data_IF_178437439421
#
_entry.id   IF_178437439421
#
_cell.length_a   1.000
_cell.length_b   1.000
_cell.length_c   1.000
_cell.angle_alpha   90.00
_cell.angle_beta   90.00
_cell.angle_gamma   90.00
#
_symmetry.space_group_name_H-M   'P 1'
#
loop_
_entity.id
_entity.type
_entity.pdbx_description
1 polymer ?
#
# COMPACT_ATOMS: atom_id res chain seq x y z
N UNK A 1 -2.84 -12.15 -35.44
CA UNK A 1 -4.39 -11.34 -36.04
C UNK A 1 -3.85 -10.10 -36.90
N UNK A 2 -4.78 -11.07 -38.24
CA UNK A 2 -4.26 -9.84 -39.17
C UNK A 2 -4.13 -8.92 -39.25
N UNK A 3 -3.74 -8.04 -39.86
CA UNK A 3 -3.34 -6.24 -39.56
C UNK A 3 -4.50 -5.72 -40.58
N UNK A 4 -4.90 -6.52 -41.46
CA UNK A 4 -6.02 -5.77 -42.39
C UNK A 4 -7.41 -6.05 -41.80
N UNK A 5 -7.65 -6.99 -40.35
CA UNK A 5 -9.13 -6.77 -39.89
C UNK A 5 -8.72 -5.47 -38.98
N UNK A 6 -7.90 -5.31 -38.35
CA UNK A 6 -7.59 -4.28 -37.05
C UNK A 6 -7.79 -2.68 -37.91
N UNK A 7 -7.28 -2.61 -38.88
CA UNK A 7 -7.68 -1.57 -39.97
C UNK A 7 -9.26 -1.12 -40.24
N UNK A 8 -9.76 -2.25 -40.56
CA UNK A 8 -10.89 -2.24 -40.79
C UNK A 8 -11.97 -1.61 -39.74
N UNK A 9 -11.26 -2.45 -38.39
CA UNK A 9 -12.48 -2.36 -37.25
C UNK A 9 -11.93 -1.04 -36.89
N UNK A 10 -10.64 0.13 -37.13
CA UNK A 10 -10.39 0.97 -36.55
C UNK A 10 -11.21 2.27 -37.48
N UNK A 11 -11.18 2.05 -38.76
CA UNK A 11 -12.03 2.84 -39.52
C UNK A 11 -13.54 2.50 -39.18
N UNK A 12 -14.19 1.54 -38.70
CA UNK A 12 -15.38 1.42 -38.32
C UNK A 12 -15.42 2.38 -37.01
N UNK A 13 -14.30 2.17 -36.51
CA UNK A 13 -14.79 3.25 -34.97
C UNK A 13 -14.98 4.69 -35.40
N UNK A 14 -14.24 4.80 -35.70
CA UNK A 14 -14.31 6.76 -36.33
C UNK A 14 -15.56 7.37 -37.27
N UNK A 15 -15.85 6.62 -38.26
CA UNK A 15 -17.13 6.65 -38.89
C UNK A 15 -18.35 6.44 -37.20
N UNK A 16 -18.30 5.60 -36.73
CA UNK A 16 -19.57 5.52 -35.82
C UNK A 16 -18.95 6.78 -34.37
N UNK A 17 -18.00 7.62 -34.48
CA UNK A 17 -17.59 8.61 -33.87
C UNK A 17 -18.25 10.04 -34.89
N UNK A 18 -18.58 9.56 -35.83
CA UNK A 18 -18.53 10.42 -37.09
C UNK A 18 -20.48 10.63 -36.52
N UNK A 19 -21.08 9.97 -36.33
CA UNK A 19 -22.53 10.28 -36.02
C UNK A 19 -22.91 10.39 -35.30
N UNK A 20 -22.33 10.98 -34.13
CA UNK A 20 -22.19 11.41 -32.69
C UNK A 20 -22.96 13.05 -32.46
N UNK A 21 -23.80 13.35 -33.49
CA UNK A 21 -24.47 14.44 -33.61
C UNK A 21 -26.24 14.65 -32.81
N UNK A 22 -26.48 13.21 -32.64
CA UNK A 22 -27.51 12.97 -32.27
C UNK A 22 -27.93 12.33 -30.47
N UNK A 23 -28.88 13.17 -29.70
CA UNK A 23 -29.23 12.59 -28.41
C UNK A 23 -29.52 11.24 -28.10
N UNK A 24 -29.83 10.61 -28.76
CA UNK A 24 -30.52 9.33 -28.52
C UNK A 24 -29.38 8.25 -28.77
N UNK A 25 -28.34 8.21 -30.21
CA UNK A 25 -27.34 7.25 -30.18
C UNK A 25 -26.15 7.75 -29.29
N UNK A 26 -26.19 8.39 -28.72
CA UNK A 26 -24.75 8.79 -27.43
C UNK A 26 -25.02 7.42 -26.20
N UNK A 27 -26.29 6.84 -26.21
CA UNK A 27 -26.26 6.07 -24.94
C UNK A 27 -26.04 4.58 -25.64
N UNK A 28 -26.33 4.17 -26.92
CA UNK A 28 -26.34 3.38 -27.71
C UNK A 28 -24.48 3.15 -27.83
N UNK A 29 -23.98 4.37 -27.99
CA UNK A 29 -22.56 4.72 -28.48
C UNK A 29 -21.27 4.06 -26.98
N UNK A 30 -22.57 4.85 -25.73
CA UNK A 30 -21.69 4.28 -24.58
C UNK A 30 -21.36 3.02 -24.27
N UNK A 31 -22.61 2.27 -24.76
CA UNK A 31 -22.68 0.70 -24.36
C UNK A 31 -21.77 -0.44 -25.24
N UNK A 32 -21.58 0.35 -26.35
CA UNK A 32 -20.74 -0.17 -27.74
C UNK A 32 -19.60 -0.50 -27.24
N UNK A 33 -18.82 1.46 -26.56
CA UNK A 33 -17.41 1.40 -26.21
C UNK A 33 -16.78 0.71 -25.11
N UNK A 34 -18.50 1.17 -23.67
CA UNK A 34 -17.60 0.03 -22.62
C UNK A 34 -17.55 -1.66 -23.37
N UNK A 35 -18.54 -1.92 -24.25
CA UNK A 35 -18.26 -4.17 -24.80
C UNK A 35 -17.09 -3.88 -25.20
N UNK A 36 -16.52 -2.71 -26.19
CA UNK A 36 -15.18 -2.68 -26.90
C UNK A 36 -14.02 -2.62 -25.86
N UNK A 37 -13.85 -1.50 -24.51
CA UNK A 37 -12.72 -2.02 -23.62
C UNK A 37 -13.02 -3.31 -23.14
N UNK A 38 -14.57 -3.73 -22.75
CA UNK A 38 -14.49 -4.97 -22.78
C UNK A 38 -13.49 -6.08 -22.97
N UNK A 39 -13.99 -6.26 -24.63
CA UNK A 39 -13.56 -7.68 -25.33
C UNK A 39 -11.99 -7.17 -25.49
N UNK A 40 -11.36 -5.89 -25.51
CA UNK A 40 -9.94 -5.66 -25.28
C UNK A 40 -9.28 -6.10 -23.72
N UNK A 41 -9.84 -5.82 -23.02
CA UNK A 41 -9.71 -6.44 -21.36
C UNK A 41 -9.57 -7.75 -21.79
N UNK A 42 -10.40 -8.56 -22.55
CA UNK A 42 -10.53 -10.63 -22.60
C UNK A 42 -9.43 -10.43 -24.39
N UNK A 43 -9.62 -10.07 -25.15
CA UNK A 43 -8.68 -10.13 -25.87
C UNK A 43 -6.57 -10.14 -25.56
N UNK A 44 -6.53 -9.42 -24.91
CA UNK A 44 -5.36 -9.00 -24.65
C UNK A 44 -4.74 -9.95 -23.45
N UNK A 45 -5.57 -10.35 -22.86
CA UNK A 45 -5.30 -11.49 -21.42
C UNK A 45 -5.20 -10.60 -20.44
N UNK A 46 -5.63 -9.13 -20.28
CA UNK A 46 -5.78 -8.16 -19.20
C UNK A 46 -6.27 -8.91 -18.01
N UNK A 47 -7.52 -9.36 -18.75
CA UNK A 47 -8.54 -9.85 -17.45
C UNK A 47 -8.04 -10.56 -16.56
N UNK A 48 -7.22 -12.09 -17.28
CA UNK A 48 -6.82 -13.02 -16.03
C UNK A 48 -5.55 -12.07 -15.13
N UNK A 49 -4.75 -11.22 -15.98
CA UNK A 49 -3.53 -10.44 -15.24
C UNK A 49 -4.27 -9.70 -14.40
N UNK A 50 -5.23 -9.02 -14.78
CA UNK A 50 -6.21 -8.34 -13.62
C UNK A 50 -6.96 -9.22 -12.55
N UNK A 51 -7.46 -9.98 -12.53
CA UNK A 51 -8.29 -11.51 -11.96
C UNK A 51 -7.45 -11.73 -10.97
N UNK A 52 -6.49 -12.18 -11.54
CA UNK A 52 -5.20 -12.88 -10.61
C UNK A 52 -4.28 -12.40 -9.66
N UNK A 53 -3.77 -10.95 -10.23
CA UNK A 53 -3.50 -10.01 -9.47
C UNK A 53 -4.29 -10.23 -8.56
N UNK A 54 -5.47 -9.55 -8.33
CA UNK A 54 -6.77 -9.46 -7.50
C UNK A 54 -7.30 -10.77 -6.37
N UNK A 55 -7.08 -12.23 -7.13
CA UNK A 55 -7.01 -13.12 -6.71
C UNK A 55 -6.00 -13.66 -5.46
N UNK A 56 -4.63 -13.72 -6.65
CA UNK A 56 -3.29 -14.36 -5.49
C UNK A 56 -3.70 -13.34 -4.69
N UNK A 57 -3.78 -11.74 -4.32
CA UNK A 57 -3.43 -11.51 -2.97
C UNK A 57 -4.88 -11.13 -2.85
N UNK A 58 -5.71 -11.80 -2.66
CA UNK A 58 -7.14 -11.92 -1.78
C UNK A 58 -6.85 -12.80 -0.98
N UNK A 59 -6.37 -14.36 -1.61
CA UNK A 59 -6.00 -15.39 -1.21
C UNK A 59 -5.19 -15.16 0.10
N UNK A 60 -4.24 -14.43 -0.43
CA UNK A 60 -3.13 -13.77 1.20
C UNK A 60 -3.90 -13.09 1.76
N UNK A 61 -4.06 -12.33 1.84
CA UNK A 61 -5.43 -11.45 2.28
C UNK A 61 -6.67 -12.28 3.41
N UNK A 62 -6.92 -13.49 2.54
CA UNK A 62 -8.00 -14.41 3.02
C UNK A 62 -7.33 -15.81 3.75
N UNK A 63 -6.43 -15.88 3.97
CA UNK A 63 -6.31 -16.54 4.87
C UNK A 63 -6.46 -16.49 6.27
N UNK A 64 -6.92 -17.64 6.60
CA UNK A 64 -7.43 -17.79 7.92
C UNK A 64 -6.65 -17.23 9.47
N UNK A 65 -5.97 -17.01 8.58
CA UNK A 65 -5.01 -16.08 10.02
C UNK A 65 -5.61 -14.95 11.00
N UNK A 66 -6.34 -15.35 12.04
CA UNK A 66 -6.75 -14.66 12.98
C UNK A 66 -5.92 -13.25 13.27
N UNK A 67 -6.24 -12.10 13.23
CA UNK A 67 -5.79 -10.66 13.95
C UNK A 67 -5.45 -11.15 15.00
N UNK A 68 -4.43 -10.75 15.72
CA UNK A 68 -4.17 -10.57 17.06
C UNK A 68 -3.36 -9.85 17.08
N UNK A 69 -4.04 -8.95 18.00
CA UNK A 69 -3.73 -7.53 18.67
C UNK A 69 -2.83 -7.81 19.91
N UNK A 70 -1.39 -6.36 20.25
CA UNK A 70 -1.27 -6.74 21.52
C UNK A 70 -1.17 -5.58 21.76
N UNK A 71 -1.21 -4.92 23.41
CA UNK A 71 -1.08 -3.58 23.74
C UNK A 71 0.67 -3.00 23.41
N UNK A 72 0.43 -2.14 22.72
CA UNK A 72 1.52 -1.16 22.94
C UNK A 72 2.88 -1.05 24.11
N UNK A 73 3.76 -1.30 23.33
CA UNK A 73 5.13 -1.14 24.27
C UNK A 73 6.10 -0.77 23.78
N UNK A 74 6.68 0.31 25.00
CA UNK A 74 8.09 0.42 24.51
C UNK A 74 8.97 -0.33 23.39
N UNK A 75 9.11 -1.11 23.55
CA UNK A 75 9.71 -2.36 23.06
C UNK A 75 10.33 -2.55 21.50
N UNK A 76 8.57 -2.07 21.30
CA UNK A 76 8.72 -1.64 19.19
C UNK A 76 9.27 -0.90 18.94
N UNK A 77 9.67 0.25 19.83
CA UNK A 77 10.73 1.73 19.21
C UNK A 77 11.88 1.00 19.17
N UNK A 78 12.38 0.43 20.37
CA UNK A 78 13.32 -0.29 20.26
C UNK A 78 14.09 -1.46 19.22
N UNK A 79 12.56 -2.57 18.63
CA UNK A 79 13.03 -3.27 17.64
C UNK A 79 13.38 -2.23 16.27
N UNK A 80 12.16 -1.50 16.56
CA UNK A 80 12.91 -0.76 15.11
C UNK A 80 13.80 -0.01 14.85
N UNK A 81 14.14 0.37 16.15
CA UNK A 81 15.80 0.79 15.75
C UNK A 81 16.98 0.29 15.59
N UNK A 82 16.82 -1.24 16.51
CA UNK A 82 17.41 -2.52 15.93
C UNK A 82 17.55 -2.60 14.71
N UNK A 83 16.37 -2.75 14.23
CA UNK A 83 16.02 -3.08 12.54
C UNK A 83 16.62 -1.88 11.73
N UNK A 84 16.01 -0.85 11.74
CA UNK A 84 16.84 0.28 11.07
C UNK A 84 18.32 0.39 11.41
N UNK A 85 18.85 0.23 12.22
CA UNK A 85 20.36 -0.16 12.36
C UNK A 85 20.90 -1.21 11.56
N UNK A 86 20.30 -2.78 11.74
CA UNK A 86 20.59 -3.39 10.61
C UNK A 86 20.37 -3.21 9.49
N UNK A 87 19.45 -2.73 8.63
CA UNK A 87 19.23 -2.04 7.62
C UNK A 87 20.19 -1.17 6.83
N UNK A 88 20.70 -0.26 7.84
CA UNK A 88 21.64 0.54 7.48
C UNK A 88 22.90 0.31 7.20
N UNK A 89 23.46 -0.78 7.69
CA UNK A 89 24.38 -1.67 7.51
C UNK A 89 24.39 -2.16 6.00
N UNK A 90 23.35 -2.74 5.39
CA UNK A 90 23.28 -3.51 4.37
C UNK A 90 23.26 -2.37 3.48
N UNK A 91 22.08 -1.24 3.56
CA UNK A 91 21.88 -0.26 2.73
C UNK A 91 22.42 0.71 2.40
N UNK A 92 22.72 1.73 3.38
CA UNK A 92 23.38 3.03 3.53
C UNK A 92 24.46 3.17 3.08
N UNK A 93 25.60 2.49 3.34
CA UNK A 93 26.45 2.72 2.50
C UNK A 93 26.43 3.27 0.66
N UNK A 94 26.10 2.11 0.50
CA UNK A 94 25.62 2.45 -1.44
C UNK A 94 24.29 3.08 -2.00
N UNK A 95 23.38 3.06 -1.34
CA UNK A 95 21.94 3.72 -1.38
C UNK A 95 21.67 5.35 -0.91
N UNK A 96 22.25 5.51 -0.22
CA UNK A 96 21.99 7.21 0.57
C UNK A 96 21.92 8.06 -0.20
N UNK A 97 22.94 8.24 -1.40
CA UNK A 97 22.71 9.10 -2.40
C UNK A 97 21.40 8.97 -2.68
N UNK A 98 20.11 8.14 -3.38
CA UNK A 98 18.76 8.09 -3.63
C UNK A 98 17.62 8.00 -2.55
N UNK A 99 17.60 8.37 -1.30
CA UNK A 99 17.11 8.30 0.11
C UNK A 99 16.90 9.63 -0.31
N UNK A 100 15.61 10.36 0.17
CA UNK A 100 15.12 10.82 0.14
C UNK A 100 15.24 11.76 1.68
N UNK A 101 15.66 13.22 1.72
CA UNK A 101 16.54 13.61 2.72
C UNK A 101 15.40 13.84 3.48
N UNK A 102 14.31 14.58 3.24
CA UNK A 102 13.58 15.17 4.34
C UNK A 102 12.55 14.24 4.93
N UNK A 103 11.62 12.96 4.17
CA UNK A 103 10.87 12.17 4.37
C UNK A 103 12.22 10.92 5.12
N UNK A 104 12.78 10.91 4.75
CA UNK A 104 14.11 9.60 5.50
C UNK A 104 15.13 10.04 5.53
N UNK A 105 15.92 10.59 6.21
CA UNK A 105 17.11 11.46 6.53
C UNK A 105 17.91 10.21 6.89
N UNK A 106 17.62 9.45 7.55
CA UNK A 106 18.38 8.31 7.75
C UNK A 106 18.12 6.78 7.02
N UNK A 107 17.58 7.09 5.64
CA UNK A 107 16.75 5.72 5.32
C UNK A 107 15.83 5.32 5.22
N UNK A 108 15.27 5.31 6.42
CA UNK A 108 14.40 4.43 7.19
C UNK A 108 13.40 5.15 7.84
N UNK A 109 12.08 4.94 7.79
CA UNK A 109 10.95 5.91 9.08
C UNK A 109 10.04 4.59 9.35
N UNK A 110 9.67 4.87 10.45
CA UNK A 110 9.10 3.93 11.25
C UNK A 110 7.38 4.68 11.04
N UNK A 111 6.25 3.55 10.90
CA UNK A 111 4.77 3.82 10.01
C UNK A 111 4.08 3.19 10.88
N UNK A 112 2.68 2.95 10.71
CA UNK A 112 1.99 2.19 10.86
C UNK A 112 1.18 2.28 12.22
N UNK A 113 1.05 1.47 12.59
CA UNK A 113 0.16 1.71 14.08
C UNK A 113 1.33 1.49 15.30
N UNK A 114 2.61 0.23 15.20
CA UNK A 114 3.09 0.26 16.02
C UNK A 114 4.13 1.70 16.14
N UNK A 115 4.52 2.46 15.65
CA UNK A 115 5.15 3.40 15.44
C UNK A 115 4.38 4.35 16.53
N UNK A 116 3.04 4.69 16.84
CA UNK A 116 1.75 5.43 16.93
C UNK A 116 2.21 5.26 19.01
N UNK A 117 3.00 5.95 19.95
CA UNK A 117 3.26 5.81 20.83
C UNK A 117 1.70 5.86 21.84
N UNK A 118 1.84 4.80 22.49
CA UNK A 118 0.27 4.54 23.76
C UNK A 118 -0.68 4.46 23.08
N UNK A 119 -0.65 3.78 21.64
CA UNK A 119 -1.92 3.24 21.09
C UNK A 119 -2.84 1.89 22.14
N UNK A 120 -3.83 1.55 21.98
CA UNK A 120 -4.31 0.43 22.75
C UNK A 120 -3.90 -0.92 22.78
N UNK A 121 -4.25 -0.97 21.09
CA UNK A 121 -3.96 -2.17 21.04
C UNK A 121 -3.30 -2.08 19.23
N UNK A 122 -2.34 -2.95 18.95
CA UNK A 122 -1.98 -3.13 17.11
C UNK A 122 -1.53 -4.57 17.09
N UNK A 123 -1.80 -4.78 15.83
CA UNK A 123 -1.32 -6.05 15.23
C UNK A 123 0.66 -5.74 15.41
N UNK A 124 1.22 -7.05 15.88
CA UNK A 124 2.57 -6.42 16.10
C UNK A 124 3.64 -6.59 14.92
N UNK A 125 3.34 -5.49 13.93
CA UNK A 125 3.98 -5.46 12.80
C UNK A 125 4.70 -4.33 12.50
N UNK A 126 5.79 -4.02 12.33
CA UNK A 126 6.62 -2.39 11.99
C UNK A 126 6.47 -2.49 10.44
N UNK A 127 5.71 -1.65 10.32
CA UNK A 127 5.50 -1.13 9.06
C UNK A 127 6.99 0.09 9.08
N UNK A 128 7.70 -0.02 7.99
CA UNK A 128 8.67 0.63 7.62
C UNK A 128 8.93 1.26 6.50
N UNK A 129 9.19 2.65 6.16
CA UNK A 129 9.21 3.26 4.85
C UNK A 129 10.78 3.77 4.69
N UNK A 130 10.85 3.65 3.24
CA UNK A 130 11.90 4.29 2.61
C UNK A 130 11.62 4.75 1.34
N UNK A 131 12.07 6.41 1.23
CA UNK A 131 11.37 7.24 0.28
C UNK A 131 12.92 7.32 -0.49
N UNK A 132 12.39 6.77 -1.50
CA UNK A 132 13.43 7.13 -2.74
C UNK A 132 13.42 8.37 -3.79
N UNK A 133 14.07 8.80 -4.23
CA UNK A 133 14.40 9.61 -5.08
C UNK A 133 14.49 9.52 -6.89
N UNK A 134 14.30 8.23 -7.05
CA UNK A 134 14.78 7.32 -7.91
C UNK A 134 12.98 7.58 -8.70
N UNK A 135 12.99 7.27 -10.17
CA UNK A 135 11.81 7.09 -10.56
C UNK A 135 11.19 5.80 -10.76
N UNK A 136 12.22 5.13 -10.36
CA UNK A 136 12.55 3.10 -10.34
C UNK A 136 12.82 2.65 -9.22
N UNK A 137 12.19 1.60 -8.33
CA UNK A 137 13.22 0.66 -8.10
C UNK A 137 14.43 0.26 -8.48
N UNK A 138 15.64 0.66 -7.92
CA UNK A 138 16.70 -0.15 -8.63
C UNK A 138 16.64 -1.19 -8.19
N UNK A 139 16.83 -2.35 -9.47
CA UNK A 139 17.14 -4.00 -9.31
C UNK A 139 18.06 -4.03 -8.38
N UNK A 140 19.53 -3.49 -8.51
CA UNK A 140 20.53 -3.99 -7.16
C UNK A 140 19.68 -3.48 -5.70
N UNK A 141 18.91 -2.68 -5.76
CA UNK A 141 18.12 -2.04 -3.82
C UNK A 141 17.99 -3.19 -4.17
N UNK A 142 16.51 -4.10 -4.66
CA UNK A 142 15.73 -4.99 -4.38
C UNK A 142 16.54 -6.68 -3.95
N UNK A 143 17.35 -6.42 -4.74
CA UNK A 143 18.33 -8.08 -4.90
C UNK A 143 18.77 -7.65 -2.95
N UNK A 144 19.61 -6.52 -2.97
CA UNK A 144 20.25 -6.12 -2.00
C UNK A 144 19.18 -5.86 -0.44
N UNK A 145 17.66 -5.73 -0.32
CA UNK A 145 17.09 -6.27 0.26
C UNK A 145 16.36 -8.04 0.49
N UNK A 146 16.71 -8.19 -0.95
CA UNK A 146 15.94 -9.46 -0.85
C UNK A 146 17.35 -11.01 -0.27
N UNK A 147 18.53 -9.88 -0.47
CA UNK A 147 19.79 -11.13 0.78
C UNK A 147 19.70 -10.49 1.97
N UNK A 148 19.05 -9.20 2.39
CA UNK A 148 19.05 -8.88 3.83
C UNK A 148 17.89 -9.87 4.49
N UNK A 149 17.20 -10.43 3.79
CA UNK A 149 15.83 -11.58 4.20
C UNK A 149 14.42 -10.61 3.99
N UNK A 150 14.24 -10.07 2.83
CA UNK A 150 13.27 -9.37 2.87
C UNK A 150 12.58 -10.41 1.53
N UNK A 151 11.20 -10.43 1.53
CA UNK A 151 10.33 -11.05 0.00
C UNK A 151 9.69 -9.68 -0.28
N UNK A 152 10.09 -9.87 -1.65
CA UNK A 152 9.19 -9.25 -2.51
C UNK A 152 8.11 -9.22 -3.27
N UNK A 153 6.78 -8.70 -2.61
CA UNK A 153 5.77 -9.03 -2.79
C UNK A 153 4.81 -8.49 -4.29
N UNK A 154 5.42 -7.67 -4.55
CA UNK A 154 4.36 -6.69 -5.84
C UNK A 154 4.42 -4.82 -5.57
N UNK A 155 3.85 -4.20 -6.68
CA UNK A 155 3.44 -3.18 -5.59
C UNK A 155 2.05 -3.13 -5.12
N UNK A 156 1.99 -2.28 -4.27
CA UNK A 156 1.00 -2.32 -3.05
C UNK A 156 -0.51 -1.61 -3.59
N UNK A 157 -1.49 -2.36 -3.42
CA UNK A 157 -3.14 -1.93 -3.38
C UNK A 157 -3.37 -0.63 -3.46
N UNK A 158 -2.79 0.36 -2.97
CA UNK A 158 -3.12 1.65 -2.42
C UNK A 158 -1.93 2.79 -2.91
N UNK A 159 -1.27 1.89 -4.11
CA UNK A 159 -0.64 3.27 -5.32
C UNK A 159 -1.35 3.31 -6.23
N UNK A 160 -1.14 4.89 -6.32
CA UNK A 160 -2.56 5.28 -7.17
C UNK A 160 -2.06 4.98 -8.63
N UNK A 161 -1.06 4.58 -9.54
CA UNK A 161 -0.45 3.76 -10.19
C UNK A 161 0.38 2.52 -9.67
N UNK A 162 -0.06 1.33 -9.97
CA UNK A 162 0.36 0.07 -9.44
C UNK A 162 2.18 -0.13 -9.19
N UNK A 163 3.09 1.48 -10.06
CA UNK A 163 4.30 1.42 -10.18
C UNK A 163 4.93 2.11 -9.55
N UNK A 164 3.99 2.94 -8.19
CA UNK A 164 4.38 4.11 -7.41
C UNK A 164 5.07 3.31 -5.66
N UNK A 165 4.81 2.55 -5.73
CA UNK A 165 4.80 1.96 -4.28
C UNK A 165 5.03 0.44 -4.15
N UNK A 166 6.12 0.04 -3.62
CA UNK A 166 6.44 -1.38 -3.69
C UNK A 166 6.66 -1.39 -2.40
N UNK A 167 6.29 -3.17 -2.06
CA UNK A 167 6.13 -3.57 -0.72
C UNK A 167 6.85 -5.04 -1.18
N UNK A 168 7.81 -4.49 -0.48
CA UNK A 168 8.94 -5.64 0.31
C UNK A 168 8.32 -6.31 1.98
N UNK A 169 7.89 -7.50 2.19
CA UNK A 169 7.89 -8.12 3.66
C UNK A 169 8.82 -8.90 4.00
N UNK A 170 9.58 -9.03 5.15
CA UNK A 170 9.82 -10.24 6.02
C UNK A 170 8.11 -11.22 6.65
N UNK A 171 7.53 -12.19 5.48
CA UNK A 171 6.48 -12.93 6.37
C UNK A 171 6.51 -14.12 5.86
N UNK A 172 7.58 -15.10 5.76
CA UNK A 172 7.44 -16.58 5.83
C UNK A 172 6.95 -16.35 7.45
N UNK A 173 5.78 -17.54 7.23
CA UNK A 173 4.95 -18.05 9.10
C UNK A 173 6.21 -18.45 10.03
N UNK A 174 7.23 -18.87 9.68
CA UNK A 174 8.64 -18.87 10.18
C UNK A 174 9.94 -17.47 10.65
N UNK A 175 9.09 -16.43 10.47
CA UNK A 175 9.37 -14.92 11.08
C UNK A 175 8.51 -14.41 11.35
N UNK A 176 6.90 -15.03 11.75
CA UNK A 176 6.49 -14.68 13.20
C UNK A 176 8.13 -15.18 14.01
N UNK A 177 8.86 -14.29 14.19
CA UNK A 177 9.92 -14.92 14.97
C UNK A 177 8.93 -15.51 16.46
N UNK A 178 10.57 -16.42 17.30
CA UNK A 178 9.25 -17.09 18.60
C UNK A 178 9.14 -16.16 19.53
N UNK A 179 8.70 -14.88 18.95
CA UNK A 179 8.58 -13.83 20.13
C UNK A 179 7.26 -13.08 19.56
N UNK A 180 7.23 -13.41 17.93
CA UNK A 180 5.13 -13.14 17.84
C UNK A 180 5.32 -11.62 17.08
N UNK A 181 6.79 -11.02 16.08
CA UNK A 181 6.58 -10.00 15.70
C UNK A 181 6.68 -10.22 14.02
N UNK A 182 6.82 -8.92 13.30
CA UNK A 182 7.62 -9.03 12.17
C UNK A 182 7.44 -7.60 11.27
N UNK A 183 8.07 -7.48 10.13
CA UNK A 183 8.54 -6.26 9.72
C UNK A 183 7.94 -6.11 7.62
N UNK A 184 7.45 -5.36 7.46
CA UNK A 184 6.83 -4.74 6.58
C UNK A 184 7.50 -3.26 6.15
N UNK A 185 8.25 -3.72 4.95
CA UNK A 185 8.94 -2.61 3.76
C UNK A 185 8.09 -1.69 2.71
N UNK A 186 8.58 -0.32 2.93
CA UNK A 186 7.61 -0.16 1.79
C UNK A 186 8.76 0.58 1.89
N UNK A 187 9.02 0.72 0.07
CA UNK A 187 9.78 1.41 -0.44
C UNK A 187 9.01 2.63 -1.54
N UNK A 188 9.22 3.76 -1.48
CA UNK A 188 8.35 4.57 -1.84
C UNK A 188 8.73 5.96 -2.92
N UNK A 189 8.14 5.71 -4.02
CA UNK A 189 8.97 6.20 -4.85
C UNK A 189 8.21 7.82 -5.25
N UNK A 190 8.55 8.77 -5.88
CA UNK A 190 8.34 10.12 -6.38
C UNK A 190 6.53 10.27 -6.10
N UNK A 191 6.09 9.50 -6.99
CA UNK A 191 4.97 9.93 -7.01
C UNK A 191 4.05 9.05 -6.16
N UNK A 192 4.68 8.47 -5.25
CA UNK A 192 3.61 8.04 -3.75
C UNK A 192 4.53 9.19 -2.48
N UNK A 193 4.95 9.99 -2.78
CA UNK A 193 6.13 10.76 -1.60
C UNK A 193 4.71 11.68 -0.29
N UNK A 194 3.31 11.91 -1.13
CA UNK A 194 2.51 12.22 -0.28
C UNK A 194 2.10 11.70 0.30
N UNK A 195 2.24 10.27 -0.16
CA UNK A 195 0.48 9.36 1.12
C UNK A 195 2.03 8.94 1.84
N UNK A 196 3.34 9.31 2.15
CA UNK A 196 4.22 9.24 3.02
C UNK A 196 4.04 10.09 4.11
N UNK A 197 4.49 11.25 3.52
CA UNK A 197 4.46 12.40 4.33
C UNK A 197 2.68 12.25 4.97
N UNK A 198 1.35 11.94 4.82
CA UNK A 198 0.35 12.23 5.44
C UNK A 198 0.40 11.27 5.92
N UNK A 199 1.22 9.85 5.73
CA UNK A 199 0.97 8.54 6.92
C UNK A 199 2.21 9.23 8.11
N UNK A 200 2.97 9.52 7.70
CA UNK A 200 3.90 10.19 9.03
C UNK A 200 3.16 10.87 9.72
N UNK A 201 2.11 12.31 9.54
CA UNK A 201 1.69 13.06 10.10
C UNK A 201 0.46 12.59 10.61
N UNK A 202 0.02 11.52 10.13
CA UNK A 202 -1.39 10.63 11.42
C UNK A 202 -0.55 9.97 11.68
N UNK A 203 0.99 9.64 12.03
CA UNK A 203 1.07 8.63 13.31
C UNK A 203 1.25 9.80 14.58
N UNK A 204 1.70 10.91 14.60
CA UNK A 204 2.29 12.56 15.26
C UNK A 204 0.93 12.75 15.43
N UNK A 205 -0.33 13.18 14.30
CA UNK A 205 -1.42 13.31 14.91
C UNK A 205 -2.24 12.74 16.21
N UNK A 206 -2.04 11.30 15.47
CA UNK A 206 -2.75 10.14 16.69
C UNK A 206 -1.45 10.55 17.71
N UNK A 207 -0.32 10.32 18.10
CA UNK A 207 0.58 10.67 18.94
C UNK A 207 0.23 11.54 20.08
N UNK A 208 -0.13 12.87 19.21
CA UNK A 208 -0.30 14.71 20.28
C UNK A 208 -1.83 14.07 20.14
N UNK A 209 -3.00 13.49 19.97
CA UNK A 209 -4.56 13.60 20.30
C UNK A 209 -5.22 12.21 20.66
N UNK A 210 -5.17 12.46 22.00
CA UNK A 210 -5.57 10.88 23.03
C UNK A 210 -6.66 10.31 22.28
N UNK A 211 -8.26 11.35 22.28
CA UNK A 211 -9.03 10.84 22.03
C UNK A 211 -9.39 10.11 20.46
N UNK A 212 -9.02 10.43 19.44
CA UNK A 212 -8.37 9.95 18.40
C UNK A 212 -7.53 8.55 18.20
N UNK A 213 -6.79 8.53 18.99
CA UNK A 213 -6.20 7.41 19.28
C UNK A 213 -6.89 6.60 19.89
N UNK A 214 -7.17 6.73 21.02
CA UNK A 214 -8.35 5.62 21.62
C UNK A 214 -9.18 4.83 20.74
N UNK A 215 -9.80 6.05 20.60
CA UNK A 215 -10.93 5.39 19.07
C UNK A 215 -10.46 4.48 18.09
N UNK A 216 -9.32 5.08 17.64
CA UNK A 216 -8.82 4.02 16.28
C UNK A 216 -8.47 2.74 17.16
N UNK A 217 -7.77 2.44 18.30
CA UNK A 217 -7.36 1.35 19.42
C UNK A 217 -8.48 0.44 19.66
N UNK A 218 -9.46 1.67 19.87
CA UNK A 218 -10.84 0.64 20.50
C UNK A 218 -11.36 0.45 19.12
N UNK A 219 -11.79 0.93 18.14
CA UNK A 219 -12.33 0.18 16.80
C UNK A 219 -11.26 -1.12 16.89
N UNK A 220 -10.05 -1.24 16.39
CA UNK A 220 -9.25 -2.21 16.03
C UNK A 220 -9.48 -3.31 17.21
N UNK A 221 -9.49 -3.23 18.69
CA UNK A 221 -10.30 -4.09 19.00
C UNK A 221 -11.48 -4.59 19.25
N UNK A 222 -12.42 -4.03 18.93
CA UNK A 222 -13.64 -4.40 18.78
C UNK A 222 -13.83 -5.23 17.23
N UNK A 223 -13.24 -4.99 16.33
CA UNK A 223 -13.19 -6.41 15.00
C UNK A 223 -12.35 -7.28 15.52
N UNK A 224 -10.91 -7.17 16.21
CA UNK A 224 -10.27 -8.75 16.27
C UNK A 224 -11.32 -9.29 17.31
N UNK A 225 -12.08 -8.53 18.04
CA UNK A 225 -13.05 -9.60 19.12
C UNK A 225 -14.26 -9.94 18.19
N UNK A 226 -15.06 -9.58 17.30
CA UNK A 226 -16.38 -9.71 16.45
C UNK A 226 -16.11 -10.54 15.27
N UNK A 227 -14.99 -10.02 14.66
CA UNK A 227 -14.64 -10.35 13.28
C UNK A 227 -12.96 -10.75 13.06
N UNK A 228 -11.95 -11.68 13.40
CA UNK A 228 -10.90 -11.45 13.60
C UNK A 228 -10.07 -11.66 12.32
N UNK A 229 -11.21 -12.03 11.10
CA UNK A 229 -10.21 -12.16 9.80
C UNK A 229 -9.52 -10.99 9.31
N UNK A 230 -8.45 -10.91 8.46
CA UNK A 230 -7.69 -10.37 7.94
C UNK A 230 -8.29 -8.74 7.13
N UNK A 231 -8.95 -10.11 6.17
CA UNK A 231 -9.86 -9.19 5.60
C UNK A 231 -11.11 -8.60 6.16
N UNK A 232 -11.80 -8.76 7.34
CA UNK A 232 -12.48 -7.83 8.14
C UNK A 232 -12.05 -6.61 8.50
N UNK A 233 -10.47 -7.11 9.26
CA UNK A 233 -10.03 -6.08 10.08
C UNK A 233 -9.50 -5.27 8.99
N UNK A 234 -8.79 -5.12 7.79
CA UNK A 234 -8.49 -4.35 6.86
C UNK A 234 -10.02 -3.47 6.41
N UNK A 235 -11.00 -4.08 6.04
CA UNK A 235 -12.18 -3.71 5.80
C UNK A 235 -12.80 -2.33 6.11
N UNK A 236 -13.27 -3.20 7.58
CA UNK A 236 -13.93 -2.02 8.90
C UNK A 236 -13.12 -0.82 9.38
N UNK A 237 -12.10 -0.83 9.20
CA UNK A 237 -10.93 0.57 9.50
C UNK A 237 -11.11 1.43 7.97
N UNK A 238 -11.57 0.76 7.49
CA UNK A 238 -11.32 1.92 6.52
C UNK A 238 -12.05 3.47 6.51
N UNK A 239 -13.18 3.39 7.03
CA UNK A 239 -13.64 4.56 7.43
C UNK A 239 -13.55 5.61 8.20
N UNK A 240 -13.29 5.11 9.55
CA UNK A 240 -12.37 5.64 10.69
C UNK A 240 -11.12 6.23 10.32
N UNK A 241 -10.12 5.61 9.31
CA UNK A 241 -8.93 5.37 9.13
C UNK A 241 -9.22 7.05 7.91
N UNK A 242 -9.87 7.45 7.28
CA UNK A 242 -10.17 8.01 6.51
C UNK A 242 -10.39 9.57 6.91
N UNK A 243 -11.66 9.55 8.25
CA UNK A 243 -11.97 10.56 9.10
C UNK A 243 -10.38 10.99 9.77
N UNK A 244 -9.76 10.03 9.71
CA UNK A 244 -8.68 10.53 11.09
C UNK A 244 -7.54 10.73 10.26
N UNK A 245 -7.38 10.77 8.48
CA UNK A 245 -6.36 10.90 7.90
C UNK A 245 -6.75 12.55 7.41
N UNK A 246 -7.91 13.36 7.36
CA UNK A 246 -8.79 14.27 7.29
C UNK A 246 -8.21 15.49 8.61
N UNK A 247 -8.60 14.76 9.70
CA UNK A 247 -8.34 15.37 10.89
C UNK A 247 -6.82 15.98 10.96
N UNK A 248 -5.86 14.50 10.49
CA UNK A 248 -4.80 14.41 10.61
C UNK A 248 -3.92 16.30 9.77
N UNK A 249 -4.19 15.77 8.45
CA UNK A 249 -4.20 17.43 7.72
C UNK A 249 -4.75 18.53 8.30
N UNK A 250 -6.19 18.53 8.73
CA UNK A 250 -6.43 19.91 8.94
C UNK A 250 -5.67 20.06 10.50
N UNK A 251 -5.29 19.08 11.38
CA UNK A 251 -4.11 19.70 12.37
C UNK A 251 -3.06 19.55 11.93
N UNK A 252 -2.39 19.47 11.01
CA UNK A 252 -1.03 20.14 10.20
C UNK A 252 -1.33 21.32 9.99
N UNK A 253 -2.20 21.69 9.18
CA UNK A 253 -2.71 22.90 8.65
C UNK A 253 -2.71 24.16 9.65
N UNK A 254 -2.65 24.06 11.26
CA UNK A 254 -3.00 24.84 12.37
C UNK A 254 -1.79 24.30 12.97
N UNK A 255 -1.05 23.68 12.75
CA UNK A 255 1.16 24.07 13.45
C UNK A 255 1.78 25.10 12.84
#
# INVERSE_FOLDING_TARGET
MDLKLIKIWILSFFVALGFMHHSKTRMICHVIFILFLYSLIVLFGLGERLLFVTSVNLQKLLGNDKVVLKPWTPKWKEEFENEKSRLNKIISSKWKHIFHKELSPDGLVHIGSTSIEKIALAKPMHDVAIAITTKYLPVNLREDLEKAGYKYVGAALHSISCQDHWFFNITPKDQIDSKGHGFDLHVVLPPSHQWLRDTIHFSQYLTENQIDRERYGNLKSEIAKTDPTMASYVRKKQKLIHILFENSRQWTKNK
#
